data_IF_672512814396
#
_entry.id   IF_672512814396
#
_cell.length_a   1.000
_cell.length_b   1.000
_cell.length_c   1.000
_cell.angle_alpha   90.00
_cell.angle_beta   90.00
_cell.angle_gamma   90.00
#
_symmetry.space_group_name_H-M   'P 1'
#
loop_
_entity.id
_entity.type
_entity.pdbx_description
1 polymer ?
#
# COMPACT_ATOMS: atom_id res chain seq x y z
N UNK A 1 -9.86 -2.08 17.90
CA UNK A 1 -10.62 -1.71 16.04
C UNK A 1 -9.42 -2.13 15.22
N UNK A 2 -9.79 -2.81 13.71
CA UNK A 2 -8.80 -3.09 13.38
C UNK A 2 -8.32 -2.09 12.63
N UNK A 3 -7.24 -1.94 11.77
CA UNK A 3 -6.80 -1.02 10.29
C UNK A 3 -8.02 -1.01 8.89
N UNK A 4 -8.24 -0.31 9.11
CA UNK A 4 -9.04 0.19 7.55
C UNK A 4 -7.70 0.49 6.49
N UNK A 5 -7.57 -0.74 5.41
CA UNK A 5 -6.70 -0.29 4.28
C UNK A 5 -7.18 -0.44 3.24
N UNK A 6 -6.58 0.62 2.56
CA UNK A 6 -7.23 1.03 1.24
C UNK A 6 -5.93 0.18 0.51
N UNK A 7 -6.99 -0.78 -0.48
CA UNK A 7 -6.00 -1.52 -1.29
C UNK A 7 -5.86 -0.75 -2.86
N UNK A 8 -5.19 -0.06 -3.85
CA UNK A 8 -5.15 0.53 -4.61
C UNK A 8 -4.18 -0.69 -5.27
N UNK A 9 -4.18 -1.35 -6.34
CA UNK A 9 -3.68 -2.23 -7.12
C UNK A 9 -4.74 -2.93 -8.60
N UNK A 10 -4.03 -3.06 -9.54
CA UNK A 10 -5.12 -2.92 -10.45
C UNK A 10 -4.80 -4.33 -10.65
N UNK A 11 -4.23 -5.33 -10.27
CA UNK A 11 -3.80 -6.96 -10.08
C UNK A 11 -5.22 -7.10 -8.83
N UNK A 12 -6.24 -7.57 -9.59
CA UNK A 12 -7.09 -8.86 -8.42
C UNK A 12 -6.53 -9.63 -8.21
N UNK A 13 -5.60 -10.78 -8.54
CA UNK A 13 -4.77 -11.73 -7.95
C UNK A 13 -4.02 -11.20 -6.41
N UNK A 14 -3.31 -9.53 -6.90
CA UNK A 14 -2.46 -9.50 -5.65
C UNK A 14 -3.59 -8.84 -4.43
N UNK A 15 -5.02 -8.26 -5.85
CA UNK A 15 -5.76 -7.64 -4.29
C UNK A 15 -6.40 -8.54 -3.19
N UNK A 16 -6.77 -10.20 -3.79
CA UNK A 16 -7.19 -11.02 -3.23
C UNK A 16 -6.50 -11.49 -1.94
N UNK A 17 -4.91 -11.89 -2.54
CA UNK A 17 -3.82 -12.24 -1.24
C UNK A 17 -3.45 -10.66 0.04
N UNK A 18 -3.28 -9.92 -0.67
CA UNK A 18 -3.79 -8.65 -0.06
C UNK A 18 -4.88 -8.61 1.24
N UNK A 19 -6.25 -8.86 0.61
CA UNK A 19 -7.64 -8.51 1.27
C UNK A 19 -7.21 -9.94 2.31
N UNK A 20 -6.51 -10.94 2.13
CA UNK A 20 -6.79 -12.00 2.99
C UNK A 20 -6.41 -11.69 4.13
N UNK A 21 -4.79 -11.01 3.87
CA UNK A 21 -3.80 -10.85 4.85
C UNK A 21 -4.34 -9.90 5.77
N UNK A 22 -4.68 -8.81 5.41
CA UNK A 22 -5.57 -7.57 6.17
C UNK A 22 -6.97 -8.24 6.90
N UNK A 23 -7.75 -8.69 6.30
CA UNK A 23 -8.65 -9.71 6.94
C UNK A 23 -8.33 -10.32 8.40
N UNK A 24 -6.99 -11.36 8.50
CA UNK A 24 -6.27 -12.42 8.94
C UNK A 24 -5.56 -11.76 10.45
N UNK A 25 -5.32 -9.79 9.74
CA UNK A 25 -5.01 -9.29 11.04
C UNK A 25 -5.66 -8.37 11.78
N UNK A 26 -7.43 -8.55 11.47
CA UNK A 26 -8.73 -8.00 12.34
C UNK A 26 -8.87 -6.80 11.31
N UNK A 27 -8.15 -6.26 10.80
CA UNK A 27 -8.11 -5.15 9.87
C UNK A 27 -9.87 -4.95 8.70
N UNK A 28 -9.83 -4.09 8.09
CA UNK A 28 -11.05 -4.26 7.45
C UNK A 28 -10.39 -3.31 6.04
N UNK A 29 -10.79 -4.07 4.83
CA UNK A 29 -10.08 -3.49 3.20
C UNK A 29 -11.22 -2.61 3.37
N UNK A 30 -10.78 -1.01 3.36
CA UNK A 30 -11.60 0.00 2.81
C UNK A 30 -11.61 0.52 0.90
N UNK A 31 -12.84 1.05 0.56
CA UNK A 31 -12.85 1.40 -0.61
C UNK A 31 -12.64 3.35 -0.76
N UNK A 32 -12.69 3.90 0.46
CA UNK A 32 -12.60 5.37 0.81
C UNK A 32 -11.13 5.65 0.98
N UNK A 33 -10.50 6.38 0.43
CA UNK A 33 -8.94 6.93 0.51
C UNK A 33 -9.66 8.05 1.51
N UNK A 34 -10.07 8.92 1.73
CA UNK A 34 -10.87 9.58 2.83
C UNK A 34 -10.84 9.16 4.11
N UNK A 35 -11.20 7.98 4.48
CA UNK A 35 -11.03 6.96 5.68
C UNK A 35 -10.47 5.83 6.05
N UNK A 36 -9.09 6.10 5.76
CA UNK A 36 -8.08 4.71 5.53
C UNK A 36 -7.34 5.23 6.82
N UNK A 37 -6.81 3.62 7.27
CA UNK A 37 -5.89 4.06 8.36
C UNK A 37 -4.32 3.68 7.59
N UNK A 38 -4.10 2.93 6.47
CA UNK A 38 -2.79 2.50 6.24
C UNK A 38 -3.47 2.70 4.41
N UNK A 39 -2.62 2.92 3.45
CA UNK A 39 -2.84 2.67 1.90
C UNK A 39 -2.09 1.48 1.64
N UNK A 40 -2.36 0.81 0.58
CA UNK A 40 -1.28 -0.41 0.11
C UNK A 40 -1.82 0.45 -1.62
N UNK A 41 -0.34 1.09 -2.30
CA UNK A 41 -0.18 1.20 -3.85
C UNK A 41 0.55 0.06 -4.49
N UNK A 42 -0.24 0.30 -5.70
CA UNK A 42 1.13 -0.04 -6.85
C UNK A 42 1.53 0.81 -7.76
N UNK A 43 2.94 0.76 -7.82
CA UNK A 43 3.55 1.47 -8.56
C UNK A 43 3.52 1.21 -9.99
N UNK A 44 2.60 -0.18 -10.40
CA UNK A 44 2.64 -0.08 -12.54
C UNK A 44 1.27 1.03 -12.27
N UNK A 45 0.83 1.37 -11.60
CA UNK A 45 -0.52 2.17 -12.13
C UNK A 45 -0.10 3.57 -12.37
N UNK A 46 -0.33 4.29 -13.61
CA UNK A 46 -0.33 5.70 -14.02
C UNK A 46 -0.52 6.80 -12.46
N UNK A 47 -0.05 7.89 -12.27
CA UNK A 47 -0.29 8.25 -11.05
C UNK A 47 -0.26 7.91 -9.58
N UNK A 48 0.74 6.88 -9.16
CA UNK A 48 0.71 6.81 -8.11
C UNK A 48 1.69 7.24 -7.46
N UNK A 49 2.57 7.95 -7.89
CA UNK A 49 3.28 9.19 -7.02
C UNK A 49 2.80 9.92 -6.58
N UNK A 50 1.86 10.60 -7.57
CA UNK A 50 1.31 11.44 -7.07
C UNK A 50 -0.12 11.41 -5.92
N UNK A 51 -0.59 10.39 -6.06
CA UNK A 51 -1.31 9.91 -5.22
C UNK A 51 -0.82 9.33 -3.58
N UNK A 52 0.58 9.02 -3.89
CA UNK A 52 1.30 8.52 -2.91
C UNK A 52 1.68 10.35 -1.49
N UNK A 53 1.82 11.19 -2.63
CA UNK A 53 1.89 12.77 -2.15
C UNK A 53 1.05 12.41 -1.32
N UNK A 54 -0.38 12.75 -2.08
CA UNK A 54 -1.59 13.24 -1.41
C UNK A 54 -2.24 12.36 -0.22
N UNK A 55 -1.46 11.11 -0.22
CA UNK A 55 -2.28 10.88 1.42
C UNK A 55 -1.19 11.05 2.25
N UNK A 56 0.20 10.85 1.77
CA UNK A 56 1.42 11.25 3.02
C UNK A 56 0.97 12.83 3.37
N UNK A 57 0.92 13.98 2.04
CA UNK A 57 0.50 14.91 2.96
C UNK A 57 -1.01 15.05 4.31
N UNK A 58 -1.61 13.86 3.78
CA UNK A 58 -2.77 13.76 4.59
C UNK A 58 -2.60 13.17 5.80
N UNK A 59 -1.20 12.33 6.29
CA UNK A 59 -0.71 11.68 7.49
C UNK A 59 -1.15 10.31 7.33
N UNK A 60 -1.33 10.22 5.69
CA UNK A 60 -1.85 8.63 6.34
C UNK A 60 -0.42 7.93 5.57
N UNK A 61 -0.45 6.82 6.54
CA UNK A 61 1.03 6.03 5.88
C UNK A 61 0.66 5.27 4.61
N UNK A 62 1.68 4.95 3.97
CA UNK A 62 1.75 4.68 2.57
C UNK A 62 2.48 3.30 2.44
N UNK A 63 2.24 2.23 2.17
CA UNK A 63 3.03 0.84 1.54
C UNK A 63 2.49 1.02 0.20
N UNK A 64 3.91 1.20 -0.52
CA UNK A 64 4.07 1.46 -2.31
C UNK A 64 4.70 -0.20 -2.42
N UNK A 65 4.58 -0.69 -3.29
CA UNK A 65 4.90 -2.12 -4.17
C UNK A 65 5.08 -2.19 -5.23
N UNK A 66 6.11 -2.34 -5.78
CA UNK A 66 6.47 -2.87 -7.74
C UNK A 66 7.25 -3.77 -7.57
N UNK A 67 7.25 -4.20 -8.98
CA UNK A 67 8.13 -5.25 -9.61
C UNK A 67 9.74 -4.59 -9.36
N UNK A 68 10.85 -5.61 -9.34
CA UNK A 68 12.15 -5.26 -8.65
C UNK A 68 13.00 -4.42 -9.41
N UNK A 69 12.60 -4.97 -10.92
CA UNK A 69 13.24 -4.26 -11.82
C UNK A 69 12.73 -2.67 -12.62
N UNK A 70 12.17 -2.15 -11.46
CA UNK A 70 12.17 -0.87 -11.62
C UNK A 70 12.56 -0.20 -10.29
N UNK A 71 13.56 0.30 -10.42
CA UNK A 71 14.67 0.48 -9.08
C UNK A 71 14.07 2.27 -8.83
N UNK A 72 14.20 3.20 -10.22
CA UNK A 72 13.77 4.05 -9.59
C UNK A 72 12.20 4.71 -9.86
N UNK A 73 11.21 3.73 -9.84
CA UNK A 73 9.98 3.86 -9.39
C UNK A 73 9.70 3.76 -7.62
N UNK A 74 10.34 2.82 -7.11
CA UNK A 74 10.65 2.36 -5.87
C UNK A 74 11.51 3.85 -5.03
N UNK A 75 11.99 4.51 -5.91
CA UNK A 75 12.86 5.64 -5.23
C UNK A 75 11.96 6.72 -5.16
N UNK A 76 11.46 7.41 -6.33
CA UNK A 76 10.65 8.36 -6.07
C UNK A 76 9.46 8.40 -5.15
N UNK A 77 8.98 6.92 -4.99
CA UNK A 77 7.50 6.32 -4.10
C UNK A 77 8.47 6.75 -2.76
N UNK A 78 9.88 6.48 -2.28
CA UNK A 78 10.44 6.63 -1.31
C UNK A 78 10.39 8.15 -1.21
N UNK A 79 10.76 9.06 -2.26
CA UNK A 79 11.69 9.95 -1.72
C UNK A 79 9.76 11.17 -1.99
N UNK A 80 8.42 10.44 -2.42
CA UNK A 80 7.51 10.70 -1.94
C UNK A 80 6.85 11.14 -0.30
N UNK A 81 7.29 10.18 0.02
CA UNK A 81 7.27 9.58 1.86
C UNK A 81 6.68 8.20 1.77
N UNK A 82 6.32 7.14 0.77
CA UNK A 82 5.72 6.19 1.32
C UNK A 82 7.19 4.79 1.65
N UNK A 83 6.71 3.97 2.21
CA UNK A 83 7.57 2.70 2.63
C UNK A 83 7.20 2.13 1.28
N UNK A 84 8.15 2.04 0.22
CA UNK A 84 8.61 1.29 -1.18
C UNK A 84 9.57 0.13 -0.72
N UNK A 85 8.38 -1.27 -0.92
CA UNK A 85 8.88 -2.74 -1.23
C UNK A 85 8.87 -3.06 -2.48
N UNK A 86 9.72 -4.37 -2.80
CA UNK A 86 9.51 -5.33 -4.09
C UNK A 86 8.23 -6.37 -3.90
N UNK A 87 7.13 -6.31 -4.71
CA UNK A 87 6.41 -7.18 -4.77
C UNK A 87 6.66 -8.32 -4.16
N UNK A 88 7.57 -9.35 -3.85
CA UNK A 88 7.48 -10.20 -2.99
C UNK A 88 7.52 -10.18 -1.62
N UNK A 89 7.77 -8.86 -1.00
CA UNK A 89 8.21 -8.36 0.37
C UNK A 89 6.21 -7.75 0.66
N UNK A 90 5.88 -7.41 0.08
CA UNK A 90 4.01 -6.44 0.21
C UNK A 90 3.79 -7.00 1.46
N UNK A 91 3.46 -8.43 1.33
CA UNK A 91 2.76 -9.18 2.05
C UNK A 91 3.12 -9.34 3.32
N UNK A 92 4.71 -9.71 3.78
CA UNK A 92 4.97 -9.17 5.16
C UNK A 92 5.08 -8.17 5.59
N UNK A 93 5.37 -7.15 4.71
CA UNK A 93 5.21 -5.88 5.69
C UNK A 93 4.00 -5.57 5.69
N UNK A 94 3.35 -5.51 5.11
CA UNK A 94 1.77 -5.09 5.25
C UNK A 94 1.27 -5.86 6.57
N UNK A 95 1.55 -7.37 7.15
CA UNK A 95 1.47 -7.81 8.50
C UNK A 95 2.52 -7.24 9.36
N UNK A 96 3.48 -6.67 9.01
CA UNK A 96 4.33 -6.04 10.13
C UNK A 96 3.53 -4.99 10.58
N UNK A 97 3.33 -4.18 9.45
CA UNK A 97 2.65 -2.66 9.67
C UNK A 97 1.06 -2.74 10.68
N UNK A 98 0.44 -3.97 10.51
CA UNK A 98 -0.98 -4.19 10.70
C UNK A 98 -1.14 -4.80 11.75
N UNK A 99 0.13 -5.21 12.52
CA UNK A 99 0.42 -5.74 14.13
C UNK A 99 0.85 -4.44 14.92
N UNK A 100 1.23 -3.60 14.62
CA UNK A 100 1.47 -2.07 15.18
C UNK A 100 0.01 -1.19 15.57
#
# INVERSE_FOLDING_TARGET
MGKRVLLATGDLLFRSKLSAVVTAAGGEVSRDAARCDLAVLELAEPGATEKIGELVGRGIPVLAYGAHVRPELLRSARDAGALAVPNSQVEARLRDLLKQ
#
